data_IF_644567479289
#
_entry.id   IF_644567479289
#
_cell.length_a   1.000
_cell.length_b   1.000
_cell.length_c   1.000
_cell.angle_alpha   90.00
_cell.angle_beta   90.00
_cell.angle_gamma   90.00
#
_symmetry.space_group_name_H-M   'P 1'
#
loop_
_entity.id
_entity.type
_entity.pdbx_description
1 polymer ?
#
# COMPACT_ATOMS: atom_id res chain seq x y z
N UNK A 1 -39.86 -34.91 -25.92
CA UNK A 1 -38.67 -35.48 -25.22
C UNK A 1 -37.57 -34.93 -25.64
N UNK A 2 -36.98 -34.35 -27.18
CA UNK A 2 -36.07 -33.57 -26.97
C UNK A 2 -35.66 -32.40 -26.31
N UNK A 3 -37.19 -31.75 -26.73
CA UNK A 3 -37.08 -30.76 -26.27
C UNK A 3 -36.67 -30.02 -24.47
N UNK A 4 -36.94 -31.09 -23.89
CA UNK A 4 -36.53 -31.47 -21.91
C UNK A 4 -35.29 -31.19 -22.39
N UNK A 5 -34.54 -32.32 -23.02
CA UNK A 5 -32.59 -31.71 -22.98
C UNK A 5 -32.09 -30.49 -23.28
N UNK A 6 -32.87 -29.69 -24.38
CA UNK A 6 -32.17 -29.19 -25.16
C UNK A 6 -32.70 -27.57 -23.71
N UNK A 7 -33.54 -27.93 -23.01
CA UNK A 7 -33.51 -26.61 -21.49
C UNK A 7 -32.60 -26.50 -20.63
N UNK A 8 -32.50 -28.55 -20.68
CA UNK A 8 -31.40 -28.69 -19.45
C UNK A 8 -29.75 -28.52 -19.63
N UNK A 9 -29.74 -28.06 -20.87
CA UNK A 9 -28.55 -27.68 -21.39
C UNK A 9 -28.42 -26.19 -21.36
N UNK A 10 -29.62 -25.14 -21.34
CA UNK A 10 -29.19 -24.03 -20.95
C UNK A 10 -28.97 -23.27 -19.55
N UNK A 11 -29.69 -24.34 -18.95
CA UNK A 11 -29.80 -24.30 -17.50
C UNK A 11 -28.12 -24.50 -16.86
N UNK A 12 -27.98 -25.61 -17.55
CA UNK A 12 -25.99 -26.09 -16.99
C UNK A 12 -25.05 -24.82 -17.62
N UNK A 13 -25.64 -24.14 -18.62
CA UNK A 13 -25.00 -22.96 -19.22
C UNK A 13 -24.75 -21.46 -18.44
N UNK A 14 -26.14 -21.35 -17.87
CA UNK A 14 -26.23 -20.42 -16.34
C UNK A 14 -25.88 -20.57 -16.06
N UNK A 15 -25.55 -21.61 -14.98
CA UNK A 15 -25.09 -21.83 -13.96
C UNK A 15 -23.74 -22.03 -13.66
N UNK A 16 -22.76 -22.04 -15.29
CA UNK A 16 -21.82 -22.08 -15.47
C UNK A 16 -21.33 -20.91 -15.54
N UNK A 17 -22.10 -19.81 -16.13
CA UNK A 17 -21.55 -18.44 -15.83
C UNK A 17 -21.78 -17.70 -15.06
N UNK A 18 -22.45 -17.59 -13.89
CA UNK A 18 -22.68 -17.52 -12.72
C UNK A 18 -21.65 -17.91 -11.65
N UNK A 19 -20.88 -19.18 -11.63
CA UNK A 19 -20.12 -19.52 -11.22
C UNK A 19 -18.93 -18.93 -11.43
N UNK A 20 -18.21 -18.26 -12.92
CA UNK A 20 -16.85 -17.88 -13.40
C UNK A 20 -16.98 -16.27 -12.77
N UNK A 21 -18.08 -16.05 -12.58
CA UNK A 21 -18.44 -14.31 -12.11
C UNK A 21 -18.07 -13.96 -10.74
N UNK A 22 -18.69 -15.54 -9.81
CA UNK A 22 -17.98 -15.00 -8.23
C UNK A 22 -16.61 -15.29 -8.05
N UNK A 23 -15.65 -16.19 -8.72
CA UNK A 23 -14.58 -16.59 -8.45
C UNK A 23 -13.27 -14.82 -9.27
N UNK A 24 -14.09 -14.60 -9.93
CA UNK A 24 -13.43 -12.66 -10.40
C UNK A 24 -13.69 -11.95 -8.96
N UNK A 25 -14.53 -11.94 -8.33
CA UNK A 25 -15.27 -11.26 -7.39
C UNK A 25 -13.74 -11.20 -6.41
N UNK A 26 -13.44 -12.70 -6.25
CA UNK A 26 -12.67 -13.18 -4.63
C UNK A 26 -11.33 -12.51 -4.96
N UNK A 27 -11.06 -11.96 -6.41
CA UNK A 27 -9.45 -12.23 -6.62
C UNK A 27 -9.18 -10.52 -5.78
N UNK A 28 -10.02 -9.81 -6.29
CA UNK A 28 -10.20 -8.31 -5.22
C UNK A 28 -9.92 -8.13 -3.81
N UNK A 29 -10.33 -8.91 -3.21
CA UNK A 29 -9.91 -9.03 -1.96
C UNK A 29 -8.26 -9.58 -0.95
N UNK A 30 -8.22 -10.41 -2.20
CA UNK A 30 -6.33 -10.89 -1.56
C UNK A 30 -5.18 -9.47 -1.81
N UNK A 31 -5.55 -8.53 -2.25
CA UNK A 31 -4.81 -7.20 -3.00
C UNK A 31 -4.46 -6.36 -1.69
N UNK A 32 -4.60 -6.25 -0.70
CA UNK A 32 -4.34 -5.87 0.62
C UNK A 32 -2.54 -6.23 1.16
N UNK A 33 -2.07 -5.32 0.74
CA UNK A 33 -1.24 -5.26 1.09
C UNK A 33 -0.37 -3.88 2.04
N UNK A 34 0.28 -3.87 3.15
CA UNK A 34 0.67 -3.20 4.12
C UNK A 34 2.19 -3.74 4.38
N UNK A 35 2.31 -1.80 4.43
CA UNK A 35 4.52 -2.16 4.58
C UNK A 35 4.07 -0.73 5.75
N UNK A 36 4.84 -1.31 6.83
CA UNK A 36 4.54 -0.52 8.36
C UNK A 36 6.61 -0.49 8.46
N UNK A 37 6.98 0.85 8.41
CA UNK A 37 8.28 1.27 8.81
C UNK A 37 8.48 1.74 10.67
N UNK A 38 9.22 1.14 11.62
CA UNK A 38 9.18 1.48 12.85
C UNK A 38 10.42 2.27 12.84
N UNK A 39 10.72 3.48 12.80
CA UNK A 39 11.86 4.46 13.06
C UNK A 39 12.25 4.54 14.69
N UNK A 40 11.38 4.42 15.71
CA UNK A 40 11.41 4.53 16.63
C UNK A 40 12.07 6.41 17.02
N UNK A 41 11.92 6.38 18.33
CA UNK A 41 12.41 8.17 18.53
C UNK A 41 13.81 8.42 18.01
N UNK A 42 13.56 9.69 17.28
CA UNK A 42 14.67 10.13 16.41
C UNK A 42 14.29 11.72 16.41
N UNK A 43 15.27 12.29 15.60
CA UNK A 43 15.60 13.77 15.22
C UNK A 43 14.33 14.66 14.45
N UNK A 44 13.81 13.45 13.21
CA UNK A 44 12.86 13.61 12.52
C UNK A 44 11.53 13.87 13.06
N UNK A 45 11.60 13.42 14.05
CA UNK A 45 9.95 13.23 14.56
C UNK A 45 9.45 12.35 14.44
N UNK A 46 9.68 11.49 13.38
CA UNK A 46 8.65 10.59 12.44
C UNK A 46 9.05 9.24 13.14
N UNK A 47 7.97 8.63 14.00
CA UNK A 47 8.29 7.28 14.63
C UNK A 47 7.65 6.30 13.97
N UNK A 48 6.37 6.46 12.42
CA UNK A 48 5.99 5.22 12.32
C UNK A 48 5.52 5.68 10.53
N UNK A 49 6.12 4.68 9.75
CA UNK A 49 5.58 5.21 8.46
C UNK A 49 4.29 3.70 8.39
N UNK A 50 3.09 3.98 7.38
CA UNK A 50 2.41 3.21 7.17
C UNK A 50 2.11 3.26 5.26
N UNK A 51 2.65 2.23 4.85
CA UNK A 51 2.12 2.59 3.18
C UNK A 51 0.85 1.01 3.18
N UNK A 52 -0.67 2.18 2.42
CA UNK A 52 -1.11 0.75 1.59
C UNK A 52 -0.82 1.05 0.23
N UNK A 53 -1.00 1.68 -0.20
CA UNK A 53 -0.91 1.94 -1.78
C UNK A 53 0.44 2.71 -2.31
N UNK A 54 1.33 1.81 -3.28
CA UNK A 54 2.69 2.40 -3.46
C UNK A 54 2.53 2.77 -4.62
N UNK A 55 2.00 4.19 -4.84
CA UNK A 55 2.14 4.91 -6.46
C UNK A 55 1.87 6.46 -6.10
N UNK A 56 2.08 7.65 -7.35
CA UNK A 56 1.95 8.38 -7.03
C UNK A 56 0.79 8.92 -6.52
N UNK A 57 0.71 10.10 -5.55
CA UNK A 57 -0.94 10.90 -5.14
C UNK A 57 -1.78 9.84 -4.26
N UNK A 58 -1.20 8.67 -3.84
CA UNK A 58 -1.64 7.83 -2.68
C UNK A 58 -1.72 8.55 -1.52
N UNK A 59 -2.43 8.33 -0.58
CA UNK A 59 -2.23 8.57 1.31
C UNK A 59 -0.98 7.64 1.61
N UNK A 60 0.15 8.33 2.66
CA UNK A 60 0.53 7.47 3.35
C UNK A 60 0.19 8.29 4.88
N UNK A 61 0.50 7.08 5.79
CA UNK A 61 0.28 7.44 7.38
C UNK A 61 1.24 7.54 8.07
N UNK A 62 1.93 8.84 8.67
CA UNK A 62 2.70 8.73 9.63
C UNK A 62 2.67 9.17 11.14
N UNK A 63 3.15 8.61 11.48
CA UNK A 63 3.08 8.83 13.70
C UNK A 63 4.16 9.59 13.95
N UNK A 64 3.60 10.40 14.49
CA UNK A 64 4.84 11.17 15.37
C UNK A 64 4.83 11.42 16.43
N UNK A 65 5.81 11.97 17.38
CA UNK A 65 5.80 12.03 18.84
C UNK A 65 4.49 12.01 19.29
N UNK A 66 3.85 13.28 18.74
CA UNK A 66 2.65 14.09 19.41
C UNK A 66 1.18 13.62 18.44
N UNK A 67 0.97 12.81 17.14
CA UNK A 67 0.12 12.85 16.54
C UNK A 67 0.19 11.84 15.42
N UNK A 68 -0.91 11.51 14.85
CA UNK A 68 -1.01 10.42 13.35
C UNK A 68 -1.46 11.93 12.56
N UNK A 69 -0.92 11.58 11.33
CA UNK A 69 -0.80 12.71 10.22
C UNK A 69 -0.85 11.96 8.75
N UNK A 70 -1.07 12.63 7.83
CA UNK A 70 -1.22 11.81 6.49
C UNK A 70 -0.36 12.79 5.64
N UNK A 71 -0.18 11.99 4.64
CA UNK A 71 0.34 13.02 3.54
C UNK A 71 0.48 12.32 2.02
N UNK A 72 0.75 12.96 1.23
CA UNK A 72 0.87 11.72 -0.41
C UNK A 72 1.79 11.69 -0.56
N UNK A 73 1.86 10.37 -1.45
CA UNK A 73 3.71 10.08 -1.99
C UNK A 73 3.25 11.52 -3.33
N UNK A 74 4.50 11.93 -3.78
CA UNK A 74 5.11 12.65 -4.31
C UNK A 74 5.26 11.71 -5.69
N UNK A 75 5.94 11.05 -5.60
CA UNK A 75 6.89 10.20 -6.50
C UNK A 75 6.58 8.93 -5.94
N UNK A 76 6.99 7.60 -6.93
CA UNK A 76 7.99 6.83 -6.49
C UNK A 76 9.04 6.25 -7.50
N UNK A 77 9.75 5.95 -7.52
CA UNK A 77 10.87 5.39 -8.23
C UNK A 77 11.81 4.37 -7.69
N UNK A 78 11.18 2.93 -8.22
CA UNK A 78 11.45 2.00 -7.70
C UNK A 78 10.83 0.97 -6.40
N UNK A 79 12.02 1.28 -5.44
CA UNK A 79 11.27 0.83 -4.12
C UNK A 79 11.81 2.35 -3.30
N UNK A 80 11.82 3.11 -4.02
CA UNK A 80 11.95 4.46 -3.00
C UNK A 80 10.68 4.98 -3.26
N UNK A 81 10.38 5.63 -2.32
CA UNK A 81 9.43 6.41 -2.17
C UNK A 81 9.48 7.73 -1.61
N UNK A 82 8.79 9.20 -2.14
CA UNK A 82 9.27 10.70 -1.96
C UNK A 82 8.33 11.13 -1.40
N UNK A 83 7.34 12.03 -0.46
CA UNK A 83 7.09 12.39 0.46
C UNK A 83 7.71 13.80 1.17
N UNK A 84 6.65 14.59 0.99
CA UNK A 84 7.29 15.91 1.85
C UNK A 84 6.14 15.71 2.47
N UNK A 85 6.61 16.26 4.33
CA UNK A 85 5.98 16.36 5.45
C UNK A 85 6.54 18.05 6.47
N UNK A 86 5.96 18.43 6.86
CA UNK A 86 6.87 19.68 7.36
C UNK A 86 7.56 20.38 7.25
N UNK A 87 7.01 20.69 5.30
CA UNK A 87 8.01 21.34 4.29
C UNK A 87 9.47 20.92 4.44
N UNK A 88 9.55 19.54 4.81
CA UNK A 88 10.77 19.00 4.43
C UNK A 88 10.57 17.72 3.44
N UNK A 89 11.55 17.24 2.61
CA UNK A 89 11.24 16.39 2.13
C UNK A 89 12.24 14.84 2.44
N UNK A 90 11.35 13.98 2.54
CA UNK A 90 11.50 12.87 3.03
C UNK A 90 11.62 11.64 1.70
N UNK A 91 12.28 10.55 2.08
CA UNK A 91 12.61 9.75 0.94
C UNK A 91 12.56 8.63 1.48
N UNK A 92 12.01 7.03 1.78
CA UNK A 92 11.55 5.95 2.04
C UNK A 92 12.56 4.83 1.31
N UNK A 93 13.17 3.45 1.61
CA UNK A 93 13.59 2.85 0.89
C UNK A 93 12.58 1.87 1.49
N UNK A 94 11.71 1.22 0.38
CA UNK A 94 10.88 -0.09 0.85
C UNK A 94 11.80 -1.45 0.89
N UNK A 95 12.73 -0.96 0.44
CA UNK A 95 13.39 -2.61 0.55
C UNK A 95 14.71 -2.61 2.14
N UNK A 96 15.31 -1.78 2.28
CA UNK A 96 15.91 -1.40 3.71
C UNK A 96 15.36 -0.81 4.98
N UNK A 97 14.24 0.41 4.79
CA UNK A 97 13.97 0.84 5.46
C UNK A 97 14.62 1.94 5.84
N UNK A 98 15.59 2.33 4.94
CA UNK A 98 16.37 3.22 5.55
C UNK A 98 15.51 4.71 4.81
N UNK A 99 15.22 5.51 5.53
CA UNK A 99 14.43 6.71 5.66
C UNK A 99 15.22 7.66 6.03
N UNK A 100 15.77 8.87 4.78
CA UNK A 100 16.46 9.95 4.43
C UNK A 100 15.36 11.37 4.43
N UNK A 101 15.63 12.40 5.41
CA UNK A 101 15.17 13.66 5.67
C UNK A 101 16.34 14.73 4.87
N UNK A 102 15.53 15.17 3.70
CA UNK A 102 16.23 16.52 3.07
C UNK A 102 15.79 17.48 3.87
N UNK A 103 16.08 18.44 5.18
CA UNK A 103 16.22 19.63 5.31
C UNK A 103 17.13 20.68 4.33
N UNK A 104 16.43 21.82 3.73
CA UNK A 104 17.20 22.57 2.61
C UNK A 104 18.69 22.91 3.66
N UNK A 105 19.22 22.85 4.60
CA UNK A 105 20.91 22.93 4.89
C UNK A 105 21.23 21.35 5.69
N UNK A 106 20.34 20.47 5.66
CA UNK A 106 20.83 19.09 6.62
C UNK A 106 20.17 18.15 6.11
N UNK A 107 21.29 17.24 5.40
CA UNK A 107 20.63 15.07 5.58
C UNK A 107 20.63 14.39 6.30
N UNK A 108 19.71 13.75 6.99
CA UNK A 108 19.12 12.88 8.08
C UNK A 108 19.47 11.61 7.47
N UNK A 109 19.85 10.72 8.00
CA UNK A 109 19.75 9.49 7.04
C UNK A 109 19.49 8.51 9.16
N UNK A 110 18.00 8.14 8.82
CA UNK A 110 17.62 7.09 9.69
C UNK A 110 17.28 5.68 9.08
N UNK A 111 17.45 4.31 10.07
CA UNK A 111 17.20 3.01 9.48
C UNK A 111 16.25 2.58 10.29
N UNK A 112 15.11 2.49 9.81
CA UNK A 112 13.21 2.09 10.04
C UNK A 112 13.68 0.26 10.06
N UNK A 113 12.66 -0.07 11.10
CA UNK A 113 12.03 -1.80 10.70
C UNK A 113 11.26 -2.02 9.81
N UNK A 114 11.38 -2.70 8.79
CA UNK A 114 10.58 -2.89 7.88
C UNK A 114 9.85 -4.10 7.67
N UNK A 115 8.25 -3.89 8.42
CA UNK A 115 7.17 -4.92 8.18
C UNK A 115 6.40 -5.40 7.09
N UNK A 116 6.42 -5.70 6.51
CA UNK A 116 5.21 -6.15 5.50
C UNK A 116 4.16 -7.57 5.91
N UNK A 117 3.14 -6.83 5.39
CA UNK A 117 1.85 -7.42 5.99
C UNK A 117 0.98 -7.62 4.72
N UNK A 118 0.46 -8.93 4.14
CA UNK A 118 -0.25 -9.23 3.22
C UNK A 118 -1.42 -9.91 3.87
N UNK A 119 -2.76 -8.93 3.48
CA UNK A 119 -3.99 -9.59 3.75
C UNK A 119 -4.74 -10.95 2.52
#
# INVERSE_FOLDING_TARGET
MQKKKMINKVINNTYSLIFVFFISGCDQFSRFNYENFECGYNSTGIQEIFLEKVKKGSKLKLVTNQSSEETKIEQVIGEIVYFNFQNKQFKIDRENGNLIENDQSKITLLKCEVSKFKM
#
